data_IF_036658932707
#
_entry.id   IF_036658932707
#
_cell.length_a   1.000
_cell.length_b   1.000
_cell.length_c   1.000
_cell.angle_alpha   90.00
_cell.angle_beta   90.00
_cell.angle_gamma   90.00
#
_symmetry.space_group_name_H-M   'P 1'
#
loop_
_entity.id
_entity.type
_entity.pdbx_description
1 polymer ?
#
# COMPACT_ATOMS: atom_id res chain seq x y z
N UNK A 1 -18.93 -15.09 -12.24
CA UNK A 1 -17.57 -13.95 -12.96
C UNK A 1 -16.48 -13.73 -11.76
N UNK A 2 -15.71 -14.98 -11.33
CA UNK A 2 -14.51 -14.94 -10.76
C UNK A 2 -13.74 -14.04 -10.68
N UNK A 3 -13.51 -13.36 -9.53
CA UNK A 3 -12.79 -12.06 -9.30
C UNK A 3 -11.77 -13.09 -8.83
N UNK A 4 -10.80 -13.66 -9.18
CA UNK A 4 -9.63 -14.19 -8.41
C UNK A 4 -8.73 -12.58 -8.65
N UNK A 5 -8.49 -11.89 -7.62
CA UNK A 5 -7.59 -10.71 -7.38
C UNK A 5 -6.28 -11.68 -7.43
N UNK A 6 -5.59 -11.77 -8.18
CA UNK A 6 -4.46 -12.29 -8.22
C UNK A 6 -3.67 -11.22 -7.13
N UNK A 7 -2.81 -11.75 -6.66
CA UNK A 7 -1.93 -11.42 -5.25
C UNK A 7 -0.72 -10.66 -5.66
N UNK A 8 -0.80 -10.06 -6.73
CA UNK A 8 -0.10 -9.14 -7.43
C UNK A 8 0.28 -8.03 -6.20
N UNK A 9 0.88 -7.43 -5.40
CA UNK A 9 1.09 -6.16 -5.08
C UNK A 9 0.94 -4.80 -5.97
N UNK A 10 -0.08 -4.17 -5.41
CA UNK A 10 -0.15 -2.89 -6.54
C UNK A 10 1.10 -2.22 -6.94
N UNK A 11 1.04 -1.82 -8.14
CA UNK A 11 1.86 -1.20 -9.24
C UNK A 11 2.20 0.51 -8.46
N UNK A 12 1.03 0.63 -8.42
CA UNK A 12 1.01 2.23 -7.86
C UNK A 12 0.61 2.74 -6.66
N UNK A 13 1.14 3.74 -6.19
CA UNK A 13 0.39 4.60 -4.54
C UNK A 13 -1.11 5.06 -4.62
N UNK A 14 -1.70 5.30 -5.92
CA UNK A 14 -2.95 5.19 -6.65
C UNK A 14 -3.39 3.54 -5.79
N UNK A 15 -2.99 2.68 -6.52
CA UNK A 15 -3.78 1.27 -6.36
C UNK A 15 -3.30 0.98 -4.99
N UNK A 16 -2.65 0.89 -4.32
CA UNK A 16 -2.39 0.70 -3.18
C UNK A 16 -3.07 1.49 -1.99
N UNK A 17 -3.65 2.87 -1.97
CA UNK A 17 -4.54 3.47 -1.19
C UNK A 17 -6.07 2.61 -1.84
N UNK A 18 -6.03 2.40 -2.95
CA UNK A 18 -7.33 1.58 -3.25
C UNK A 18 -7.49 0.01 -2.16
N UNK A 19 -6.63 -0.19 -2.51
CA UNK A 19 -6.48 -1.55 -1.81
C UNK A 19 -6.53 -1.59 -0.88
N UNK A 20 -5.96 -1.07 0.18
CA UNK A 20 -5.93 -0.58 1.78
C UNK A 20 -7.37 -0.03 2.28
N UNK A 21 -8.15 0.74 1.58
CA UNK A 21 -9.46 1.52 1.70
C UNK A 21 -10.70 -0.42 1.15
N UNK A 22 -10.51 -1.06 0.53
CA UNK A 22 -11.05 -2.40 -0.06
C UNK A 22 -10.83 -3.54 1.80
N UNK A 23 -9.38 -3.77 1.90
CA UNK A 23 -8.99 -4.34 3.11
C UNK A 23 -9.34 -3.67 4.24
N UNK A 24 -9.86 -2.43 4.55
CA UNK A 24 -10.54 -2.01 5.57
C UNK A 24 -11.56 -2.27 5.93
N UNK A 25 -12.28 -1.91 4.76
CA UNK A 25 -13.98 -2.29 4.15
C UNK A 25 -14.43 -3.66 5.14
N UNK A 26 -13.08 -4.86 4.00
CA UNK A 26 -13.35 -5.88 4.93
C UNK A 26 -13.08 -6.57 5.93
N UNK A 27 -12.02 -5.63 6.78
CA UNK A 27 -12.08 -5.89 8.21
C UNK A 27 -13.11 -5.35 8.85
N UNK A 28 -13.87 -4.05 8.40
CA UNK A 28 -15.02 -3.90 9.33
C UNK A 28 -16.32 -4.97 9.12
N UNK A 29 -16.22 -5.26 8.06
CA UNK A 29 -17.54 -6.18 7.50
C UNK A 29 -17.36 -7.49 8.66
N UNK A 30 -15.88 -8.39 8.35
CA UNK A 30 -15.89 -9.19 9.30
C UNK A 30 -16.12 -8.92 11.13
N UNK A 31 -15.59 -8.30 11.45
CA UNK A 31 -15.82 -7.27 12.69
C UNK A 31 -17.39 -7.48 13.17
N UNK A 32 -17.91 -6.87 12.46
CA UNK A 32 -19.54 -6.84 12.20
C UNK A 32 -19.98 -7.65 12.86
N UNK A 33 -19.54 -8.86 11.79
CA UNK A 33 -20.38 -10.20 11.83
C UNK A 33 -19.79 -10.79 12.80
N UNK A 34 -18.61 -10.50 13.68
CA UNK A 34 -18.31 -11.39 14.84
C UNK A 34 -19.26 -10.47 16.02
N UNK A 35 -19.25 -9.27 15.99
CA UNK A 35 -20.01 -8.78 16.94
C UNK A 35 -21.87 -9.35 16.88
N UNK A 36 -22.17 -8.89 15.42
CA UNK A 36 -23.58 -9.53 15.22
C UNK A 36 -24.20 -10.82 16.05
N UNK A 37 -23.05 -12.03 15.68
CA UNK A 37 -23.27 -13.05 16.41
C UNK A 37 -23.26 -13.34 17.82
N UNK A 38 -22.73 -12.35 18.08
CA UNK A 38 -22.18 -12.33 19.61
C UNK A 38 -23.63 -11.67 20.41
N UNK A 39 -24.10 -10.80 19.78
CA UNK A 39 -25.70 -10.46 20.34
C UNK A 39 -26.32 -11.46 20.03
N UNK A 40 -26.48 -11.94 18.87
CA UNK A 40 -27.21 -13.42 18.72
C UNK A 40 -27.25 -14.63 19.85
N UNK A 41 -25.98 -14.70 20.29
CA UNK A 41 -25.42 -15.26 21.36
C UNK A 41 -25.64 -14.95 22.54
N UNK A 42 -25.91 -13.93 22.87
CA UNK A 42 -26.56 -13.14 23.98
C UNK A 42 -27.90 -13.04 24.23
N UNK A 43 -28.27 -12.89 23.01
CA UNK A 43 -30.03 -13.27 22.88
C UNK A 43 -30.41 -14.24 23.11
N UNK A 44 -29.75 -15.02 22.87
CA UNK A 44 -30.21 -16.93 23.16
C UNK A 44 -30.15 -17.73 24.09
N UNK A 45 -29.05 -17.04 24.58
CA UNK A 45 -28.42 -18.30 25.60
C UNK A 45 -27.57 -18.86 25.29
N UNK A 46 -27.09 -19.02 23.97
CA UNK A 46 -26.82 -20.28 23.17
C UNK A 46 -24.97 -20.41 23.28
N UNK A 47 -24.57 -21.02 22.46
CA UNK A 47 -23.00 -20.85 21.91
C UNK A 47 -22.83 -20.77 20.85
N UNK A 48 -22.16 -19.83 20.54
CA UNK A 48 -21.29 -19.53 19.07
C UNK A 48 -20.79 -20.64 18.50
N UNK A 49 -20.99 -21.03 16.77
CA UNK A 49 -20.15 -21.61 16.11
C UNK A 49 -19.12 -21.57 16.34
N UNK A 50 -18.08 -23.00 17.12
CA UNK A 50 -16.55 -22.35 17.03
C UNK A 50 -15.84 -22.45 16.06
N UNK A 51 -16.20 -23.27 15.09
CA UNK A 51 -15.86 -23.92 13.52
C UNK A 51 -16.16 -21.77 13.03
N UNK A 52 -17.39 -21.66 12.87
CA UNK A 52 -16.95 -20.47 12.02
C UNK A 52 -16.72 -18.91 12.64
N UNK A 53 -16.43 -19.08 14.07
CA UNK A 53 -15.51 -18.19 14.77
C UNK A 53 -13.89 -18.74 14.73
N UNK A 54 -13.50 -19.36 14.48
CA UNK A 54 -12.29 -19.51 14.35
C UNK A 54 -11.87 -19.14 12.76
N UNK A 55 -12.78 -19.85 11.48
CA UNK A 55 -12.56 -19.12 10.61
C UNK A 55 -12.67 -17.65 9.74
N UNK A 56 -13.64 -16.93 11.04
CA UNK A 56 -13.71 -15.73 10.98
C UNK A 56 -12.96 -15.00 11.71
N UNK A 57 -11.95 -15.50 12.34
CA UNK A 57 -10.72 -15.21 13.09
C UNK A 57 -9.74 -15.00 12.30
N UNK A 58 -9.69 -15.75 11.73
CA UNK A 58 -8.78 -16.60 10.63
C UNK A 58 -8.15 -15.58 9.60
N UNK A 59 -9.62 -15.18 9.16
CA UNK A 59 -10.26 -14.40 7.84
C UNK A 59 -9.46 -13.42 8.32
N UNK A 60 -9.80 -12.75 9.38
CA UNK A 60 -9.61 -11.55 10.09
C UNK A 60 -7.78 -11.09 10.26
N UNK A 61 -7.44 -12.14 10.42
CA UNK A 61 -5.79 -12.43 10.13
C UNK A 61 -5.07 -12.03 9.35
N UNK A 62 -5.28 -13.00 7.85
CA UNK A 62 -5.09 -12.74 7.27
C UNK A 62 -5.16 -11.43 6.20
N UNK A 63 -6.47 -10.56 6.77
CA UNK A 63 -6.95 -9.24 6.23
C UNK A 63 -5.91 -8.15 6.62
N UNK A 64 -5.75 -8.74 7.94
CA UNK A 64 -4.32 -7.37 8.32
C UNK A 64 -2.95 -7.97 8.57
N UNK A 65 -2.82 -9.27 7.89
CA UNK A 65 -0.99 -8.74 7.49
C UNK A 65 -1.67 -8.45 6.15
N UNK A 66 -2.25 -8.62 5.11
CA UNK A 66 -2.18 -7.93 3.84
C UNK A 66 -1.95 -6.83 4.08
N UNK A 67 -3.41 -5.81 4.75
CA UNK A 67 -2.98 -4.38 5.20
C UNK A 67 -1.64 -3.99 5.53
N UNK A 68 -0.70 -4.89 6.17
CA UNK A 68 0.80 -4.47 6.42
C UNK A 68 1.46 -5.30 4.85
N UNK A 69 1.74 -5.98 4.52
CA UNK A 69 2.15 -5.65 3.35
C UNK A 69 1.82 -4.61 2.63
N UNK A 70 0.47 -3.95 2.60
CA UNK A 70 0.31 -3.40 1.22
C UNK A 70 1.21 -1.80 1.76
N UNK A 71 0.78 -1.43 3.08
CA UNK A 71 1.68 0.24 3.60
C UNK A 71 3.12 -0.54 3.04
N UNK A 72 3.91 -1.48 3.32
CA UNK A 72 5.01 -1.59 3.79
C UNK A 72 5.59 -1.10 2.02
N UNK A 73 4.82 -2.07 1.22
CA UNK A 73 5.06 -2.01 -0.19
C UNK A 73 4.91 -0.54 -0.44
N UNK A 74 3.56 0.08 -0.32
CA UNK A 74 3.31 1.78 -0.56
C UNK A 74 4.35 2.39 0.00
N UNK A 75 5.37 2.16 1.34
CA UNK A 75 6.26 2.89 1.28
C UNK A 75 7.36 2.86 0.22
N UNK A 76 7.53 1.60 -0.09
CA UNK A 76 8.45 1.55 -1.42
C UNK A 76 8.52 2.43 -2.21
N UNK A 77 7.63 2.41 -2.81
CA UNK A 77 6.93 2.82 -3.93
C UNK A 77 6.98 4.56 -4.27
N UNK A 78 7.82 4.87 -5.26
CA UNK A 78 8.28 6.40 -5.33
C UNK A 78 6.81 7.41 -5.15
N UNK A 79 8.03 8.43 -4.45
CA UNK A 79 6.70 9.33 -4.09
C UNK A 79 6.22 10.22 -5.24
N UNK A 80 5.48 11.55 -5.32
CA UNK A 80 4.85 12.27 -5.92
C UNK A 80 6.31 12.92 -6.67
N UNK A 81 6.90 13.02 -5.79
CA UNK A 81 8.01 14.09 -6.24
C UNK A 81 9.09 13.43 -6.78
N UNK A 82 9.41 11.83 -6.69
CA UNK A 82 10.02 11.27 -7.27
C UNK A 82 9.77 10.99 -8.69
N UNK A 83 9.02 10.65 -8.83
CA UNK A 83 8.38 10.53 -10.32
C UNK A 83 8.21 12.07 -11.08
N UNK A 84 7.90 12.97 -10.57
CA UNK A 84 7.67 14.29 -11.04
C UNK A 84 9.49 14.60 -11.59
N UNK A 85 10.36 14.49 -10.52
CA UNK A 85 11.83 14.73 -11.26
C UNK A 85 12.16 13.75 -12.43
N UNK A 86 12.16 12.49 -11.85
CA UNK A 86 12.03 11.74 -13.57
C UNK A 86 11.80 12.10 -14.77
N UNK A 87 10.44 12.58 -14.69
CA UNK A 87 9.68 13.23 -15.98
C UNK A 87 10.70 14.28 -16.03
N UNK A 88 10.89 15.19 -14.87
CA UNK A 88 11.39 16.81 -15.51
C UNK A 88 12.57 16.47 -16.03
N UNK A 89 13.48 15.43 -15.77
CA UNK A 89 14.74 14.70 -16.40
C UNK A 89 14.45 14.16 -17.82
N UNK A 90 13.50 13.94 -18.07
CA UNK A 90 13.41 13.15 -19.58
C UNK A 90 12.55 14.35 -19.87
N UNK A 91 11.83 14.94 -19.77
CA UNK A 91 11.62 16.58 -20.50
C UNK A 91 12.74 17.75 -20.93
N UNK A 92 13.38 17.45 -19.94
CA UNK A 92 15.14 18.67 -19.94
C UNK A 92 15.93 17.87 -20.88
N UNK A 93 16.40 16.68 -20.70
CA UNK A 93 17.75 15.64 -21.05
C UNK A 93 17.17 15.78 -22.94
N UNK A 94 15.95 16.25 -23.41
CA UNK A 94 16.24 16.54 -24.69
C UNK A 94 16.18 17.84 -25.18
N UNK A 95 17.07 18.56 -24.39
CA UNK A 95 17.14 19.90 -24.94
C UNK A 95 18.96 20.11 -24.88
N UNK A 96 19.65 19.01 -24.01
CA UNK A 96 21.26 18.78 -23.78
C UNK A 96 21.69 17.76 -24.55
N UNK A 97 22.91 17.93 -24.91
CA UNK A 97 23.75 17.02 -25.12
C UNK A 97 24.19 16.48 -24.21
N UNK A 98 25.32 15.23 -24.26
CA UNK A 98 25.52 13.96 -23.12
C UNK A 98 27.02 14.84 -22.97
N UNK A 99 27.22 15.97 -23.18
CA UNK A 99 28.76 16.95 -22.22
C UNK A 99 28.23 18.07 -21.45
N UNK A 100 26.97 18.57 -22.09
CA UNK A 100 26.46 19.45 -21.32
C UNK A 100 25.47 18.87 -20.29
N UNK A 101 24.98 18.05 -20.20
CA UNK A 101 23.86 16.96 -19.10
C UNK A 101 25.22 16.50 -18.35
N UNK A 102 26.35 16.50 -18.79
CA UNK A 102 27.34 15.53 -17.46
C UNK A 102 27.99 17.01 -16.66
N UNK A 103 27.79 18.14 -17.11
CA UNK A 103 28.12 19.64 -16.46
C UNK A 103 27.31 19.61 -15.32
N UNK A 104 25.78 19.42 -15.47
CA UNK A 104 24.78 19.38 -15.45
C UNK A 104 24.78 18.60 -13.75
N UNK A 105 25.48 17.55 -14.33
CA UNK A 105 24.93 16.28 -12.82
C UNK A 105 26.43 16.31 -11.88
N UNK A 106 27.47 16.96 -12.60
CA UNK A 106 28.85 16.88 -11.95
C UNK A 106 28.55 18.38 -10.65
N UNK A 107 27.35 19.43 -10.99
CA UNK A 107 27.02 20.57 -10.59
C UNK A 107 26.23 20.04 -9.41
N UNK A 108 25.75 19.23 -9.97
CA UNK A 108 23.88 19.03 -8.90
C UNK A 108 24.89 17.85 -7.84
N UNK A 109 25.70 17.00 -8.40
CA UNK A 109 26.83 16.35 -7.18
C UNK A 109 27.33 17.14 -6.09
N UNK A 110 27.83 17.94 -6.57
CA UNK A 110 28.59 19.05 -6.28
C UNK A 110 27.71 19.64 -4.80
N UNK A 111 26.89 20.60 -5.51
CA UNK A 111 25.57 20.74 -4.48
C UNK A 111 25.00 19.88 -3.13
N UNK A 112 24.37 18.75 -4.03
CA UNK A 112 24.02 17.86 -2.86
C UNK A 112 25.12 17.48 -1.71
N UNK A 113 26.56 17.27 -1.94
CA UNK A 113 27.46 16.85 -1.53
C UNK A 113 27.80 17.81 -0.59
N UNK A 114 27.62 19.01 -1.04
CA UNK A 114 27.69 20.61 -0.02
C UNK A 114 26.42 20.71 1.42
N UNK A 115 25.41 20.20 0.74
CA UNK A 115 24.60 20.55 1.82
C UNK A 115 24.32 19.02 2.25
N UNK A 116 25.44 17.87 2.50
CA UNK A 116 25.16 16.52 3.25
C UNK A 116 26.21 16.38 4.19
N UNK A 117 27.13 17.55 4.25
CA UNK A 117 27.70 17.54 5.52
C UNK A 117 27.79 18.26 6.48
N UNK A 118 26.39 18.26 7.29
CA UNK A 118 26.24 18.70 8.52
C UNK A 118 26.03 17.22 9.49
#
# INVERSE_FOLDING_TARGET
MDTKITNCLPTSRAECRARLANLRNDIAAIKAQIAAADIERQGERGRMDPRWFHRAKTALRHKLREVELVMAHMADLPGRKETFKDHLIEVVREDYDDAEWRDVLDEAHRRLNANGGE
#
